data_IF_805667685564
#
_entry.id   IF_805667685564
#
_cell.length_a   1.000
_cell.length_b   1.000
_cell.length_c   1.000
_cell.angle_alpha   90.00
_cell.angle_beta   90.00
_cell.angle_gamma   90.00
#
_symmetry.space_group_name_H-M   'P 1'
#
loop_
_entity.id
_entity.type
_entity.pdbx_description
1 polymer ?
#
# COMPACT_ATOMS: atom_id res chain seq x y z
N UNK A 1 9.16 46.50 52.89
CA UNK A 1 8.15 47.26 53.63
C UNK A 1 6.88 47.23 52.51
N UNK A 2 5.83 46.72 53.31
CA UNK A 2 4.18 47.55 52.87
C UNK A 2 3.55 46.88 51.45
N UNK A 3 2.71 45.73 51.53
CA UNK A 3 1.63 45.92 51.28
C UNK A 3 0.74 47.14 51.85
N UNK A 4 -0.68 47.36 50.81
CA UNK A 4 -1.68 46.58 51.53
C UNK A 4 -2.80 46.57 50.14
N UNK A 5 -3.24 45.77 49.74
CA UNK A 5 -5.10 45.42 50.94
C UNK A 5 -5.89 45.97 49.87
N UNK A 6 -7.36 46.04 49.62
CA UNK A 6 -8.34 44.46 49.50
C UNK A 6 -9.32 44.78 48.89
N UNK A 7 -10.22 44.17 47.96
CA UNK A 7 -11.40 44.04 48.42
C UNK A 7 -11.99 42.79 47.90
N UNK A 8 -12.61 42.11 49.25
CA UNK A 8 -13.79 40.89 49.19
C UNK A 8 -15.10 41.18 49.24
N UNK A 9 -16.17 40.23 48.52
CA UNK A 9 -17.64 39.97 48.81
C UNK A 9 -17.90 39.64 47.14
N UNK A 10 -18.83 38.40 47.31
CA UNK A 10 -19.60 37.41 48.30
C UNK A 10 -19.58 36.29 48.07
N UNK A 11 -20.11 35.35 49.13
CA UNK A 11 -20.31 34.02 49.32
C UNK A 11 -21.63 33.84 48.03
N UNK A 12 -21.93 32.69 47.72
CA UNK A 12 -23.03 32.06 47.66
C UNK A 12 -22.58 30.21 47.80
N UNK A 13 -22.98 29.91 49.09
CA UNK A 13 -23.60 28.25 49.53
C UNK A 13 -24.47 27.52 48.61
N UNK A 14 -24.15 26.59 48.16
CA UNK A 14 -25.06 25.57 47.38
C UNK A 14 -25.24 24.15 48.16
N UNK A 15 -25.17 23.49 49.00
CA UNK A 15 -24.90 21.64 49.50
C UNK A 15 -26.48 21.32 49.30
N UNK A 16 -26.25 20.10 48.11
CA UNK A 16 -27.30 19.33 48.43
C UNK A 16 -26.70 17.55 48.82
N UNK A 17 -27.03 17.25 49.64
CA UNK A 17 -26.73 16.14 50.13
C UNK A 17 -27.85 15.60 49.56
N UNK A 18 -27.81 14.01 48.80
CA UNK A 18 -28.91 13.15 48.56
C UNK A 18 -28.74 12.40 49.22
N UNK A 19 -29.78 11.65 50.48
CA UNK A 19 -30.12 10.51 50.83
C UNK A 19 -29.44 8.96 50.41
N UNK A 20 -29.07 8.05 51.42
CA UNK A 20 -28.79 7.02 51.37
C UNK A 20 -30.03 6.25 51.81
N UNK A 21 -30.84 5.21 51.22
CA UNK A 21 -31.79 4.25 51.91
C UNK A 21 -31.52 3.23 51.81
N UNK A 22 -31.17 2.49 52.52
CA UNK A 22 -31.07 1.13 52.50
C UNK A 22 -32.33 0.37 52.70
N UNK A 23 -32.25 -1.12 52.52
CA UNK A 23 -33.52 -2.28 52.91
C UNK A 23 -33.71 -2.88 51.25
N UNK A 24 -33.14 -3.61 50.94
CA UNK A 24 -32.72 -5.37 51.73
C UNK A 24 -33.76 -6.21 50.74
N UNK A 25 -33.40 -7.75 50.72
CA UNK A 25 -33.91 -8.80 50.17
C UNK A 25 -33.90 -9.78 48.88
N UNK A 26 -33.32 -10.80 49.06
CA UNK A 26 -33.03 -11.97 47.86
C UNK A 26 -34.31 -12.52 47.07
N UNK A 27 -34.06 -12.99 46.31
CA UNK A 27 -33.31 -14.66 46.28
C UNK A 27 -33.12 -14.83 44.56
N UNK A 28 -31.68 -15.67 44.94
CA UNK A 28 -31.50 -16.85 44.30
C UNK A 28 -32.48 -17.40 43.09
N UNK A 29 -31.75 -16.98 41.73
CA UNK A 29 -32.69 -18.68 40.61
C UNK A 29 -31.68 -18.28 39.87
N UNK A 30 -30.75 -19.63 39.91
CA UNK A 30 -29.99 -20.50 38.58
C UNK A 30 -31.34 -20.65 37.54
N UNK A 31 -30.56 -20.11 36.07
CA UNK A 31 -31.12 -21.17 34.81
C UNK A 31 -30.82 -19.96 33.80
N UNK A 32 -30.43 -20.80 32.33
CA UNK A 32 -29.04 -21.24 31.88
C UNK A 32 -28.71 -20.59 31.03
N UNK A 33 -27.58 -20.72 30.22
CA UNK A 33 -27.23 -20.62 28.26
C UNK A 33 -28.28 -20.25 27.95
N UNK A 34 -28.52 -19.08 27.30
CA UNK A 34 -28.72 -18.79 26.03
C UNK A 34 -27.47 -17.94 25.13
N UNK A 35 -27.31 -18.96 24.82
CA UNK A 35 -26.08 -19.04 23.39
C UNK A 35 -26.20 -17.87 22.69
N UNK A 36 -25.83 -16.66 22.90
CA UNK A 36 -25.82 -15.34 21.69
C UNK A 36 -24.90 -16.24 20.66
N UNK A 37 -25.79 -17.22 19.87
CA UNK A 37 -25.23 -17.19 18.70
C UNK A 37 -24.83 -15.89 17.23
N UNK A 38 -23.87 -15.66 17.77
CA UNK A 38 -22.85 -14.89 16.76
C UNK A 38 -22.74 -15.18 15.36
N UNK A 39 -23.89 -15.72 14.40
CA UNK A 39 -23.72 -16.17 13.20
C UNK A 39 -23.47 -14.83 12.30
N UNK A 40 -21.65 -14.62 12.58
CA UNK A 40 -20.98 -13.85 11.66
C UNK A 40 -20.72 -14.24 10.42
N UNK A 41 -22.05 -14.06 9.27
CA UNK A 41 -21.50 -14.11 8.38
C UNK A 41 -19.63 -14.26 7.75
N UNK A 42 -19.52 -15.13 6.86
CA UNK A 42 -17.67 -15.07 6.70
C UNK A 42 -18.23 -13.49 5.77
N UNK A 43 -17.63 -12.42 6.18
CA UNK A 43 -17.30 -11.40 5.28
C UNK A 43 -15.74 -11.96 4.31
N UNK A 44 -16.21 -12.59 3.35
CA UNK A 44 -15.37 -12.67 2.40
C UNK A 44 -14.67 -11.64 2.25
N UNK A 45 -13.99 -11.21 1.67
CA UNK A 45 -13.02 -9.49 1.13
C UNK A 45 -13.95 -9.20 0.12
N UNK A 46 -14.87 -7.87 0.49
CA UNK A 46 -15.38 -6.74 -0.03
C UNK A 46 -14.69 -6.44 -1.31
N UNK A 47 -13.68 -6.71 -1.99
CA UNK A 47 -13.14 -6.59 -2.99
C UNK A 47 -12.72 -7.27 -3.94
N UNK A 48 -13.10 -8.28 -3.83
CA UNK A 48 -13.36 -9.15 -4.71
C UNK A 48 -14.38 -8.97 -6.04
N UNK A 49 -13.70 -9.07 -7.09
CA UNK A 49 -14.01 -8.71 -8.07
C UNK A 49 -15.44 -10.00 -8.69
N UNK A 50 -16.32 -9.56 -8.73
CA UNK A 50 -17.41 -10.89 -9.18
C UNK A 50 -18.40 -10.54 -10.51
N UNK A 51 -18.63 -11.70 -10.76
CA UNK A 51 -19.41 -12.27 -11.92
C UNK A 51 -20.12 -12.99 -12.10
N UNK A 52 -21.79 -13.29 -12.45
CA UNK A 52 -22.71 -14.48 -12.31
C UNK A 52 -22.34 -15.27 -13.57
N UNK A 53 -22.63 -16.91 -13.28
CA UNK A 53 -22.63 -17.44 -14.39
C UNK A 53 -23.24 -17.86 -14.59
N UNK A 54 -23.50 -18.85 -16.38
CA UNK A 54 -24.78 -18.95 -16.74
C UNK A 54 -25.52 -20.83 -15.95
N UNK A 55 -24.80 -21.06 -15.61
CA UNK A 55 -25.40 -22.18 -14.69
C UNK A 55 -25.54 -22.42 -13.25
N UNK A 56 -25.48 -20.85 -12.81
CA UNK A 56 -26.01 -20.60 -10.88
C UNK A 56 -24.78 -20.38 -10.98
N UNK A 57 -24.50 -19.54 -9.68
CA UNK A 57 -23.76 -18.90 -8.80
C UNK A 57 -22.94 -17.85 -9.00
N UNK A 58 -21.34 -17.99 -8.55
CA UNK A 58 -20.76 -16.71 -9.07
C UNK A 58 -19.61 -17.12 -8.95
N UNK A 59 -18.87 -16.45 -9.87
CA UNK A 59 -17.50 -16.26 -10.16
C UNK A 59 -16.63 -15.11 -9.59
N UNK A 60 -16.40 -15.37 -8.72
CA UNK A 60 -14.90 -14.96 -7.65
C UNK A 60 -13.94 -14.82 -7.88
N UNK A 61 -12.88 -13.63 -7.87
CA UNK A 61 -11.68 -13.30 -8.35
C UNK A 61 -10.97 -12.65 -6.99
N UNK A 62 -10.04 -13.20 -6.24
CA UNK A 62 -9.16 -12.57 -5.35
C UNK A 62 -7.94 -11.31 -6.06
N UNK A 63 -8.28 -10.01 -5.85
CA UNK A 63 -7.67 -9.04 -6.52
C UNK A 63 -6.13 -9.24 -6.27
N UNK A 64 -5.42 -9.94 -5.05
CA UNK A 64 -4.16 -9.98 -4.94
C UNK A 64 -3.73 -11.25 -5.44
N UNK A 65 -4.17 -11.80 -5.54
CA UNK A 65 -3.73 -13.32 -5.93
C UNK A 65 -4.37 -14.35 -7.48
N UNK A 66 -5.18 -13.02 -8.01
CA UNK A 66 -5.38 -13.51 -8.99
C UNK A 66 -6.61 -14.90 -8.93
N UNK A 67 -7.00 -15.37 -7.70
CA UNK A 67 -7.42 -16.81 -8.03
C UNK A 67 -9.10 -17.05 -8.28
N UNK A 68 -9.25 -17.96 -9.07
CA UNK A 68 -10.65 -17.75 -9.74
C UNK A 68 -11.49 -18.89 -8.74
N UNK A 69 -12.78 -18.55 -8.01
CA UNK A 69 -13.37 -19.61 -7.41
C UNK A 69 -14.78 -19.35 -8.18
N UNK A 70 -15.38 -20.32 -8.40
CA UNK A 70 -16.80 -20.70 -8.11
C UNK A 70 -17.54 -21.05 -6.84
N UNK A 71 -18.18 -19.66 -6.59
CA UNK A 71 -19.26 -19.68 -5.15
C UNK A 71 -20.53 -20.20 -5.90
N UNK A 72 -21.47 -20.81 -4.83
CA UNK A 72 -22.77 -21.16 -5.42
C UNK A 72 -22.91 -21.58 -3.47
N UNK A 73 -23.57 -20.90 -2.84
CA UNK A 73 -24.27 -20.57 -1.59
C UNK A 73 -23.16 -20.41 -1.00
N UNK A 74 -22.68 -21.82 0.47
CA UNK A 74 -21.70 -21.66 1.13
C UNK A 74 -20.57 -22.33 0.26
N UNK A 75 -19.99 -22.49 -1.12
CA UNK A 75 -19.40 -23.62 -1.50
C UNK A 75 -18.71 -22.96 -2.21
N UNK A 76 -17.54 -22.95 -2.15
CA UNK A 76 -16.62 -22.32 -2.87
C UNK A 76 -15.63 -23.34 -3.75
N UNK A 77 -15.66 -23.87 -4.42
CA UNK A 77 -14.56 -24.15 -5.54
C UNK A 77 -13.46 -23.49 -6.75
N UNK A 78 -11.93 -24.12 -6.82
CA UNK A 78 -11.28 -23.08 -7.80
C UNK A 78 -12.02 -23.36 -9.02
N UNK A 79 -11.88 -22.74 -10.40
CA UNK A 79 -12.60 -22.55 -11.24
C UNK A 79 -11.25 -23.39 -12.66
N UNK A 80 -12.05 -23.65 -13.36
CA UNK A 80 -11.04 -25.07 -14.12
C UNK A 80 -10.55 -23.46 -15.19
N UNK A 81 -9.67 -24.27 -15.52
CA UNK A 81 -8.91 -23.43 -16.78
C UNK A 81 -9.65 -23.25 -17.76
N UNK A 82 -9.84 -22.03 -19.03
CA UNK A 82 -10.63 -22.28 -20.11
C UNK A 82 -11.09 -20.51 -19.93
N UNK A 83 -12.04 -20.43 -20.79
CA UNK A 83 -12.94 -19.45 -21.35
C UNK A 83 -14.35 -19.60 -20.85
N UNK A 84 -14.78 -18.73 -20.11
CA UNK A 84 -16.05 -18.54 -19.69
C UNK A 84 -16.55 -17.41 -19.73
N UNK A 85 -17.88 -17.75 -20.34
CA UNK A 85 -18.86 -17.14 -20.72
C UNK A 85 -19.92 -16.50 -19.13
N UNK A 86 -20.02 -14.79 -18.74
CA UNK A 86 -20.83 -14.99 -18.09
C UNK A 86 -22.23 -14.30 -18.72
N UNK A 87 -23.36 -14.77 -17.55
CA UNK A 87 -24.72 -13.86 -17.66
C UNK A 87 -24.73 -12.27 -18.27
N UNK A 88 -23.80 -11.37 -18.13
CA UNK A 88 -23.99 -10.23 -18.85
C UNK A 88 -23.39 -10.56 -20.71
N UNK A 89 -23.28 -11.42 -21.14
CA UNK A 89 -22.17 -11.82 -22.05
C UNK A 89 -20.48 -11.58 -22.22
N UNK A 90 -20.36 -10.91 -20.63
CA UNK A 90 -18.78 -11.12 -21.07
C UNK A 90 -18.11 -12.29 -21.21
N UNK A 91 -16.86 -11.88 -20.94
CA UNK A 91 -15.70 -13.16 -21.15
C UNK A 91 -14.37 -12.65 -20.21
N UNK A 92 -14.38 -13.98 -18.77
CA UNK A 92 -13.26 -14.41 -18.58
C UNK A 92 -12.19 -15.74 -18.77
N UNK A 93 -11.19 -15.35 -18.84
CA UNK A 93 -10.29 -16.51 -19.39
C UNK A 93 -9.41 -16.41 -18.03
N UNK A 94 -9.97 -17.98 -17.49
CA UNK A 94 -9.03 -18.71 -16.45
C UNK A 94 -7.74 -19.29 -17.23
N UNK A 95 -6.64 -19.10 -16.15
CA UNK A 95 -4.98 -19.74 -16.55
C UNK A 95 -4.71 -20.30 -15.39
N UNK A 96 -4.29 -21.35 -15.38
CA UNK A 96 -3.45 -21.95 -13.91
C UNK A 96 -4.43 -21.78 -12.61
N UNK A 97 -5.86 -21.58 -12.75
CA UNK A 97 -6.84 -21.05 -11.87
C UNK A 97 -6.95 -19.71 -11.50
N UNK A 98 -5.85 -19.24 -12.17
CA UNK A 98 -6.18 -17.41 -12.02
C UNK A 98 -6.74 -17.07 -12.96
N UNK A 99 -7.55 -15.65 -12.56
CA UNK A 99 -8.10 -15.05 -13.84
C UNK A 99 -7.20 -14.41 -14.65
N UNK A 100 -6.86 -14.51 -15.91
CA UNK A 100 -6.82 -12.74 -16.66
C UNK A 100 -7.18 -11.99 -17.17
N UNK A 101 -6.69 -10.55 -15.83
CA UNK A 101 -7.23 -9.51 -15.78
C UNK A 101 -8.34 -8.96 -17.12
N UNK A 102 -9.02 -8.68 -17.08
CA UNK A 102 -9.89 -7.28 -18.06
C UNK A 102 -10.19 -6.63 -17.45
N UNK A 103 -10.27 -5.47 -18.22
CA UNK A 103 -10.73 -3.86 -17.76
C UNK A 103 -11.72 -3.47 -17.06
N UNK A 104 -12.60 -4.25 -16.55
CA UNK A 104 -13.62 -4.47 -15.63
C UNK A 104 -12.80 -4.64 -14.23
N UNK A 105 -12.01 -5.59 -14.32
CA UNK A 105 -11.45 -6.52 -13.33
C UNK A 105 -10.49 -5.15 -12.79
N UNK A 106 -9.58 -4.85 -13.56
CA UNK A 106 -8.66 -4.07 -13.47
C UNK A 106 -8.86 -2.25 -12.76
N UNK A 107 -10.28 -1.92 -13.31
CA UNK A 107 -10.94 -1.13 -12.99
C UNK A 107 -11.61 -1.15 -11.51
N UNK A 108 -12.04 -2.71 -11.09
CA UNK A 108 -12.51 -2.80 -9.45
C UNK A 108 -11.09 -2.66 -8.76
N UNK A 109 -10.16 -3.09 -9.28
CA UNK A 109 -9.80 -3.48 -8.09
C UNK A 109 -8.69 -1.87 -8.05
N UNK A 110 -8.42 -1.54 -9.27
CA UNK A 110 -8.12 -0.13 -9.22
C UNK A 110 -8.80 1.15 -8.19
N UNK A 111 -9.96 0.82 -8.32
CA UNK A 111 -10.96 1.69 -7.03
C UNK A 111 -10.51 1.71 -5.80
N UNK A 112 -9.29 0.91 -5.53
CA UNK A 112 -8.91 0.61 -4.11
C UNK A 112 -8.83 1.96 -3.61
N UNK A 113 -9.04 2.51 -2.33
CA UNK A 113 -8.33 3.36 -1.73
C UNK A 113 -7.01 2.74 -1.80
N UNK A 114 -6.54 3.84 -1.98
CA UNK A 114 -4.85 3.70 -2.58
C UNK A 114 -4.36 3.24 -1.27
N UNK A 115 -3.92 2.12 -1.14
CA UNK A 115 -2.83 2.22 0.29
C UNK A 115 -2.48 3.62 0.44
N UNK A 116 -3.13 4.25 1.55
CA UNK A 116 -2.36 5.21 1.80
C UNK A 116 -0.76 4.93 1.97
N UNK A 117 0.30 5.47 0.94
CA UNK A 117 1.50 5.38 0.93
C UNK A 117 1.80 5.91 2.24
N UNK A 118 2.08 5.28 3.77
CA UNK A 118 2.92 5.75 4.43
C UNK A 118 2.91 6.72 5.32
N UNK A 119 3.78 6.98 3.88
CA UNK A 119 4.53 8.82 3.61
C UNK A 119 3.75 9.82 2.85
N UNK A 120 2.70 9.53 2.57
CA UNK A 120 1.93 10.35 1.48
C UNK A 120 1.20 12.02 2.47
N UNK A 121 1.56 12.89 2.31
CA UNK A 121 1.65 13.66 2.92
C UNK A 121 3.02 14.35 3.92
N UNK A 122 3.91 13.14 4.07
CA UNK A 122 5.12 13.82 4.51
C UNK A 122 6.16 13.90 3.76
N UNK A 123 6.44 14.96 2.70
CA UNK A 123 7.72 15.09 2.10
C UNK A 123 9.41 15.05 2.68
N UNK A 124 9.40 15.44 3.92
CA UNK A 124 10.55 15.17 4.74
C UNK A 124 11.29 13.82 4.88
N UNK A 125 9.96 12.75 5.19
CA UNK A 125 10.56 11.85 5.26
C UNK A 125 10.31 10.77 4.27
N UNK A 126 9.59 10.84 2.92
CA UNK A 126 9.87 10.84 1.94
C UNK A 126 11.26 11.01 1.14
N UNK A 127 12.21 12.34 1.41
CA UNK A 127 13.15 12.83 0.80
C UNK A 127 14.27 12.28 2.06
N UNK A 128 14.34 11.91 2.98
CA UNK A 128 14.81 11.26 3.80
C UNK A 128 15.24 9.63 3.01
N UNK A 129 14.38 9.03 2.85
CA UNK A 129 14.17 7.46 2.67
C UNK A 129 14.58 7.54 1.18
N UNK A 130 14.45 8.44 0.59
CA UNK A 130 15.04 8.33 -1.13
C UNK A 130 16.63 8.49 -0.75
N UNK A 131 17.01 9.54 -0.13
CA UNK A 131 18.31 9.76 -0.50
C UNK A 131 19.12 9.10 0.61
N UNK A 132 18.70 8.85 2.15
CA UNK A 132 19.35 7.81 2.83
C UNK A 132 19.77 6.65 2.60
N UNK A 133 18.40 6.10 2.08
CA UNK A 133 18.08 4.63 1.49
C UNK A 133 17.08 4.35 2.69
N UNK A 134 16.63 3.00 2.73
CA UNK A 134 15.89 2.33 3.41
C UNK A 134 16.39 2.02 4.44
N UNK A 135 17.89 1.49 4.59
CA UNK A 135 18.44 1.15 5.78
C UNK A 135 19.95 1.92 6.11
N UNK A 136 19.51 3.12 5.40
CA UNK A 136 20.62 4.20 5.83
C UNK A 136 22.02 4.09 5.09
N UNK A 137 21.90 3.54 4.12
CA UNK A 137 23.15 2.69 3.18
C UNK A 137 23.91 4.37 2.89
N UNK A 138 23.34 5.52 2.65
CA UNK A 138 23.60 6.83 2.03
C UNK A 138 24.01 7.73 3.10
N UNK A 139 23.80 7.15 4.47
CA UNK A 139 24.25 8.11 6.21
C UNK A 139 25.01 9.38 5.92
N UNK A 140 26.11 8.75 4.77
CA UNK A 140 27.27 9.20 4.92
C UNK A 140 27.10 10.90 3.78
N UNK A 141 26.46 10.56 3.09
CA UNK A 141 26.79 11.27 1.83
C UNK A 141 25.99 12.94 2.50
N UNK A 142 26.54 13.97 1.58
CA UNK A 142 26.15 15.05 2.24
C UNK A 142 24.27 15.23 1.71
N UNK A 143 23.97 14.64 0.75
CA UNK A 143 22.46 14.82 0.53
C UNK A 143 21.71 13.82 1.66
N UNK A 144 22.45 13.02 2.31
CA UNK A 144 21.46 12.28 3.60
C UNK A 144 21.42 13.40 4.64
N UNK A 145 22.74 13.58 4.80
CA UNK A 145 22.76 14.82 6.27
C UNK A 145 21.92 15.90 5.81
N UNK A 146 21.91 16.48 4.80
CA UNK A 146 20.93 17.64 4.27
C UNK A 146 19.28 17.41 4.25
N UNK A 147 19.47 16.19 4.21
CA UNK A 147 17.65 15.74 4.38
C UNK A 147 17.12 15.40 5.45
N UNK A 148 18.09 14.91 6.71
CA UNK A 148 18.10 14.76 7.98
C UNK A 148 17.86 15.66 8.70
N UNK A 149 18.59 16.98 7.88
CA UNK A 149 18.73 18.35 8.63
C UNK A 149 17.13 18.87 8.38
N UNK A 150 16.52 18.73 7.31
CA UNK A 150 15.08 19.16 7.03
C UNK A 150 14.20 18.74 8.07
N UNK A 151 14.76 17.17 7.83
CA UNK A 151 13.54 16.25 8.90
C UNK A 151 13.31 16.61 9.71
N UNK A 152 14.32 17.10 10.78
CA UNK A 152 14.69 17.66 12.27
C UNK A 152 14.21 18.91 12.43
N UNK A 153 14.39 20.16 11.54
CA UNK A 153 13.39 21.02 11.41
C UNK A 153 11.69 21.09 11.01
N UNK A 154 11.75 19.69 10.01
CA UNK A 154 10.26 19.68 10.35
C UNK A 154 9.28 19.26 11.50
N UNK A 155 10.31 18.25 12.32
CA UNK A 155 9.81 17.61 13.48
C UNK A 155 9.21 18.95 14.51
N UNK A 156 10.75 19.95 14.80
CA UNK A 156 10.67 21.19 15.28
C UNK A 156 9.47 21.84 14.75
N UNK A 157 9.11 22.33 14.00
CA UNK A 157 8.25 23.10 13.42
C UNK A 157 6.75 22.86 13.84
N UNK A 158 6.64 21.28 13.31
CA UNK A 158 5.34 20.32 13.71
C UNK A 158 5.03 20.58 15.36
N UNK A 159 6.24 20.27 16.18
CA UNK A 159 6.03 20.83 17.72
C UNK A 159 5.84 21.79 18.01
N UNK A 160 5.99 23.41 16.85
CA UNK A 160 5.74 24.40 17.60
C UNK A 160 4.64 24.93 17.23
N UNK A 161 3.88 24.01 16.53
CA UNK A 161 2.26 24.38 15.52
C UNK A 161 1.24 24.40 16.62
N UNK A 162 0.30 25.43 16.46
CA UNK A 162 -1.03 25.60 17.06
C UNK A 162 -1.93 24.35 17.47
N UNK A 163 -1.99 23.94 18.76
CA UNK A 163 -2.61 22.76 18.84
C UNK A 163 -4.23 22.48 18.24
N UNK A 164 -4.31 24.02 17.70
CA UNK A 164 -5.64 23.70 16.62
C UNK A 164 -5.26 23.60 15.33
N UNK A 165 -4.03 23.42 14.89
CA UNK A 165 -3.73 23.15 13.54
C UNK A 165 -4.03 22.13 12.71
N UNK A 166 -4.41 21.16 13.42
CA UNK A 166 -5.25 19.69 13.16
C UNK A 166 -3.63 19.06 13.33
N UNK A 167 -3.81 17.86 13.00
CA UNK A 167 -2.67 16.64 13.30
C UNK A 167 -1.79 17.11 12.73
N UNK A 168 -1.61 17.34 11.90
CA UNK A 168 -0.27 17.60 10.65
C UNK A 168 -0.76 19.15 10.06
N UNK A 169 -0.55 20.03 10.43
CA UNK A 169 -0.03 21.35 9.64
C UNK A 169 0.58 21.78 8.83
N UNK A 170 0.68 22.29 7.51
CA UNK A 170 1.13 22.60 6.74
C UNK A 170 2.43 23.31 6.90
N UNK A 171 3.80 23.35 7.10
CA UNK A 171 4.88 23.62 7.41
C UNK A 171 5.76 24.35 6.33
N UNK A 172 6.38 25.56 6.31
CA UNK A 172 7.26 25.84 5.46
C UNK A 172 8.38 24.76 5.37
N UNK A 173 8.40 24.13 5.95
CA UNK A 173 9.67 23.49 5.61
C UNK A 173 9.36 22.03 5.08
N UNK A 174 7.82 21.74 5.19
CA UNK A 174 7.43 20.70 4.30
C UNK A 174 7.48 20.90 2.70
N UNK A 175 6.97 21.93 2.49
CA UNK A 175 7.69 22.80 1.27
C UNK A 175 8.70 22.53 0.95
N UNK A 176 10.04 23.33 1.36
CA UNK A 176 11.23 22.92 1.27
C UNK A 176 11.72 21.27 1.06
N UNK A 177 11.19 20.64 1.60
CA UNK A 177 11.46 18.89 1.86
C UNK A 177 10.59 18.73 0.43
N UNK A 178 9.18 19.28 -0.36
CA UNK A 178 8.70 18.97 -1.54
C UNK A 178 9.55 19.57 -2.04
N UNK A 179 9.95 20.90 -2.52
CA UNK A 179 11.32 21.34 -3.50
C UNK A 179 12.10 20.57 -3.13
N UNK A 180 12.73 20.18 -2.37
CA UNK A 180 13.93 19.31 -2.49
C UNK A 180 13.59 18.34 -2.73
N UNK A 181 12.77 17.02 -3.25
CA UNK A 181 12.69 16.75 -3.74
C UNK A 181 12.36 16.17 -5.33
N UNK A 182 11.95 17.17 -5.74
CA UNK A 182 12.80 17.83 -7.20
C UNK A 182 13.91 18.18 -7.95
N UNK A 183 14.73 18.52 -6.50
CA UNK A 183 16.41 19.02 -6.64
C UNK A 183 17.32 17.96 -6.98
N UNK A 184 18.10 18.03 -8.03
CA UNK A 184 19.50 17.32 -8.31
C UNK A 184 20.26 17.34 -6.68
N UNK A 185 20.25 18.21 -6.35
CA UNK A 185 21.61 18.28 -5.02
C UNK A 185 20.66 17.24 -4.17
N UNK A 186 19.74 16.22 -3.98
CA UNK A 186 19.02 15.41 -3.17
C UNK A 186 19.10 14.31 -4.14
N UNK A 187 20.27 13.58 -4.57
CA UNK A 187 19.82 12.27 -5.01
C UNK A 187 19.68 11.47 -4.66
N UNK A 188 18.82 10.49 -4.95
CA UNK A 188 18.38 8.88 -4.59
C UNK A 188 19.83 8.37 -4.37
N UNK A 189 19.47 7.37 -3.10
CA UNK A 189 20.87 6.69 -2.56
C UNK A 189 21.17 5.97 -3.79
N UNK A 190 22.47 5.99 -4.07
CA UNK A 190 22.93 4.36 -4.63
C UNK A 190 23.43 3.43 -4.29
N UNK A 191 23.65 3.86 -2.95
CA UNK A 191 24.74 2.27 -2.13
C UNK A 191 23.79 1.17 -2.16
N UNK A 192 22.52 1.12 -3.00
CA UNK A 192 21.56 -0.09 -2.69
C UNK A 192 21.67 -0.91 -4.64
N UNK A 193 22.34 0.09 -5.47
CA UNK A 193 21.97 0.34 -6.83
C UNK A 193 23.76 -0.52 -7.50
N UNK A 194 24.29 -0.05 -6.72
CA UNK A 194 25.76 -0.51 -6.93
C UNK A 194 26.21 -2.23 -6.35
N UNK A 195 25.12 -2.65 -5.58
CA UNK A 195 24.79 -4.23 -5.65
C UNK A 195 23.82 -4.46 -6.32
N UNK A 196 23.66 -3.83 -7.97
CA UNK A 196 22.56 -4.12 -9.11
C UNK A 196 22.81 -5.86 -8.78
N UNK A 197 22.24 -6.41 -8.21
CA UNK A 197 21.37 -7.61 -8.42
C UNK A 197 20.48 -7.08 -9.92
N UNK A 198 21.56 -8.05 -11.06
CA UNK A 198 20.90 -7.44 -12.63
C UNK A 198 19.68 -8.35 -12.44
N UNK A 199 18.87 -7.54 -12.34
CA UNK A 199 17.32 -7.97 -12.32
C UNK A 199 17.10 -9.09 -13.56
N UNK A 200 16.69 -9.68 -13.38
CA UNK A 200 16.09 -10.99 -14.23
C UNK A 200 15.29 -9.82 -16.23
N UNK A 201 14.71 -8.62 -15.51
CA UNK A 201 14.19 -7.73 -16.57
C UNK A 201 15.94 -7.01 -17.43
N UNK A 202 16.51 -6.17 -16.29
CA UNK A 202 18.04 -6.13 -16.65
C UNK A 202 18.10 -6.97 -17.55
N UNK A 203 18.40 -8.21 -17.21
CA UNK A 203 19.10 -9.39 -18.40
C UNK A 203 19.00 -9.70 -19.88
N UNK A 204 16.88 -9.49 -19.40
CA UNK A 204 16.52 -9.66 -20.49
C UNK A 204 16.51 -9.02 -21.68
N UNK A 205 16.85 -7.60 -21.00
CA UNK A 205 17.08 -6.47 -22.04
C UNK A 205 18.24 -6.22 -22.57
N UNK A 206 19.30 -6.53 -21.89
CA UNK A 206 20.45 -6.62 -22.22
C UNK A 206 20.65 -7.85 -23.24
N UNK A 207 20.58 -8.80 -23.04
CA UNK A 207 20.04 -10.12 -24.14
C UNK A 207 19.41 -9.68 -25.34
N UNK A 208 18.42 -9.48 -25.48
CA UNK A 208 17.24 -8.77 -26.36
C UNK A 208 17.91 -7.56 -27.15
N UNK A 209 18.29 -6.45 -26.79
CA UNK A 209 18.55 -5.52 -27.33
C UNK A 209 20.18 -5.20 -27.62
N UNK A 210 20.59 -5.89 -26.85
CA UNK A 210 22.30 -5.82 -26.66
C UNK A 210 22.72 -4.79 -25.74
N UNK A 211 23.87 -4.71 -24.89
CA UNK A 211 24.02 -3.87 -23.87
C UNK A 211 24.09 -2.86 -24.54
N UNK A 212 24.46 -2.38 -25.49
CA UNK A 212 24.67 -0.51 -26.13
C UNK A 212 23.12 -0.60 -27.22
N UNK A 213 22.21 -1.34 -27.08
CA UNK A 213 20.90 -1.11 -27.61
C UNK A 213 20.84 -1.61 -28.82
N UNK A 214 21.98 -2.15 -29.65
CA UNK A 214 22.04 -2.36 -31.18
C UNK A 214 20.76 -2.96 -31.77
N UNK A 215 20.00 -3.88 -31.06
CA UNK A 215 19.03 -4.62 -31.66
C UNK A 215 17.81 -3.79 -31.25
N UNK A 216 17.76 -2.72 -30.84
CA UNK A 216 16.35 -1.76 -30.12
C UNK A 216 15.73 -1.84 -31.53
N UNK A 217 15.62 -2.43 -32.81
CA UNK A 217 14.67 -2.37 -33.72
C UNK A 217 14.08 -3.97 -33.69
N UNK A 218 14.36 -4.67 -33.06
CA UNK A 218 14.37 -6.18 -32.67
C UNK A 218 13.13 -6.27 -32.28
N UNK A 219 11.82 -7.12 -33.20
CA UNK A 219 10.40 -7.10 -32.72
C UNK A 219 10.53 -7.43 -31.16
N UNK A 220 11.44 -8.21 -30.72
CA UNK A 220 11.22 -8.62 -28.94
C UNK A 220 12.21 -7.49 -27.95
N UNK A 221 12.88 -6.53 -28.49
CA UNK A 221 13.27 -5.50 -27.64
C UNK A 221 12.27 -4.14 -27.10
N UNK A 222 11.40 -4.11 -27.64
CA UNK A 222 10.31 -3.20 -27.13
C UNK A 222 9.47 -3.43 -26.28
N UNK A 223 8.87 -5.49 -25.91
CA UNK A 223 8.15 -5.48 -25.19
C UNK A 223 9.20 -6.16 -23.70
N UNK A 224 10.65 -6.40 -24.21
CA UNK A 224 11.83 -6.69 -23.03
C UNK A 224 11.79 -5.53 -22.14
N UNK A 225 12.07 -4.04 -23.02
CA UNK A 225 11.96 -2.81 -22.19
C UNK A 225 10.56 -2.47 -21.45
N UNK A 226 9.57 -2.76 -21.83
CA UNK A 226 8.10 -2.75 -21.57
C UNK A 226 8.47 -3.41 -20.01
N UNK A 227 8.91 -4.40 -19.80
CA UNK A 227 8.41 -5.27 -18.55
C UNK A 227 9.95 -4.86 -18.07
N UNK A 228 11.29 -4.28 -18.21
CA UNK A 228 11.89 -3.69 -17.39
C UNK A 228 10.86 -2.16 -17.01
N UNK A 229 10.50 -1.52 -17.90
CA UNK A 229 9.66 -0.03 -17.25
C UNK A 229 8.85 -0.53 -16.10
N UNK A 230 7.50 -2.01 -16.14
CA UNK A 230 6.80 -2.20 -15.10
C UNK A 230 7.29 -2.70 -13.88
N UNK A 231 8.68 -3.32 -14.00
CA UNK A 231 9.37 -3.94 -12.68
C UNK A 231 9.84 -2.59 -11.83
N UNK A 232 10.41 -1.52 -12.77
CA UNK A 232 11.09 -1.00 -11.68
C UNK A 232 9.46 -0.02 -11.37
N UNK A 233 8.15 0.40 -11.52
CA UNK A 233 7.39 0.72 -11.00
C UNK A 233 6.73 -0.13 -9.88
N UNK A 234 7.20 -1.40 -9.70
CA UNK A 234 6.60 -2.49 -8.92
C UNK A 234 7.32 -2.24 -7.54
N UNK A 235 8.68 -2.22 -7.92
CA UNK A 235 9.64 -1.69 -7.17
C UNK A 235 10.09 -0.69 -6.46
N UNK A 236 9.09 0.39 -6.96
CA UNK A 236 9.05 1.75 -5.92
C UNK A 236 8.23 1.41 -5.08
N UNK A 237 7.45 0.58 -4.38
CA UNK A 237 6.34 0.09 -3.73
C UNK A 237 6.64 -1.13 -3.17
N UNK A 238 7.73 -2.14 -3.11
CA UNK A 238 7.88 -3.24 -2.95
C UNK A 238 9.29 -2.95 -1.68
N UNK A 239 9.22 -4.24 -0.79
CA UNK A 239 10.41 -4.71 -0.02
C UNK A 239 11.86 -4.66 -1.04
N UNK A 240 12.73 -4.44 -0.17
CA UNK A 240 13.97 -4.82 -0.85
C UNK A 240 14.36 -6.10 -1.02
N UNK A 241 14.42 -6.85 -2.17
CA UNK A 241 14.87 -7.98 -2.91
C UNK A 241 13.74 -9.21 -2.87
N UNK A 242 12.75 -8.63 -2.47
CA UNK A 242 11.00 -8.95 -3.27
C UNK A 242 11.12 -9.41 -5.02
N UNK A 243 10.54 -10.63 -5.25
CA UNK A 243 10.27 -10.62 -6.66
C UNK A 243 9.14 -9.91 -6.66
N UNK A 244 9.25 -8.83 -7.77
CA UNK A 244 7.95 -8.14 -8.10
C UNK A 244 7.47 -9.12 -9.51
N UNK A 245 5.93 -9.01 -9.77
CA UNK A 245 5.17 -9.68 -10.62
C UNK A 245 6.11 -9.82 -12.28
N UNK A 246 6.21 -8.40 -12.43
CA UNK A 246 7.39 -8.25 -13.48
C UNK A 246 8.35 -8.93 -13.68
N UNK A 247 8.92 -8.78 -12.43
CA UNK A 247 10.71 -9.45 -12.57
C UNK A 247 10.58 -11.21 -13.09
N UNK A 248 9.43 -11.95 -12.32
CA UNK A 248 8.91 -12.97 -12.29
C UNK A 248 8.82 -13.25 -14.11
N UNK A 249 7.75 -12.57 -14.97
CA UNK A 249 7.75 -12.46 -16.17
C UNK A 249 8.88 -12.22 -16.66
N UNK A 250 9.61 -11.39 -16.31
CA UNK A 250 11.15 -11.77 -17.14
C UNK A 250 12.53 -12.76 -16.84
N UNK A 251 11.94 -13.54 -15.74
CA UNK A 251 13.03 -14.64 -15.50
C UNK A 251 12.28 -15.83 -16.72
N UNK A 252 11.18 -15.87 -16.38
CA UNK A 252 10.32 -16.70 -17.56
C UNK A 252 10.37 -16.29 -19.20
N UNK A 253 10.09 -15.28 -19.52
CA UNK A 253 10.79 -14.79 -20.65
C UNK A 253 12.45 -15.40 -21.03
N UNK A 254 13.40 -15.48 -20.00
CA UNK A 254 15.27 -15.78 -20.71
C UNK A 254 14.99 -17.07 -21.20
N UNK A 255 13.91 -17.73 -20.90
CA UNK A 255 13.64 -19.11 -21.52
C UNK A 255 12.63 -19.57 -22.96
N UNK A 256 12.22 -18.25 -23.45
CA UNK A 256 11.49 -18.09 -24.40
C UNK A 256 12.03 -17.84 -25.54
N UNK A 257 11.83 -18.24 -26.32
CA UNK A 257 12.49 -18.01 -28.04
C UNK A 257 12.06 -16.64 -28.49
N UNK A 258 10.94 -16.04 -28.36
CA UNK A 258 10.77 -14.74 -28.88
C UNK A 258 12.08 -13.71 -28.57
N UNK A 259 12.15 -14.00 -27.18
CA UNK A 259 13.24 -13.22 -26.77
C UNK A 259 14.63 -14.26 -26.83
N UNK A 260 15.29 -13.80 -27.92
CA UNK A 260 16.64 -14.46 -28.59
C UNK A 260 17.68 -13.31 -28.20
N UNK A 261 18.48 -13.84 -28.24
CA UNK A 261 19.78 -12.85 -28.16
C UNK A 261 20.20 -11.96 -29.40
N UNK A 262 20.43 -11.16 -29.05
CA UNK A 262 20.95 -10.06 -29.81
C UNK A 262 22.38 -10.44 -30.56
N UNK A 263 22.40 -10.47 -31.80
CA UNK A 263 22.95 -11.30 -32.16
C UNK A 263 23.93 -10.06 -33.74
#
# INVERSE_FOLDING_TARGET
MFQPALAELCLSTGKRQIHISDMNDRPTTLFPLLAFMLLLPGALPVHAWTGALPQGGELRVDPDTRRAWRVEGDTARPMWDGVHRLEDGSVVIIRDGTAVPSEQMLNTWESRPERVDELEGRPCEQLERRVCGPADECRASAGCLNARRLLNLEREAQRRAPFDAGARPETEVADQCRAALADPAFPACSKGVDAAIVTHCQTLVERVCGADGHCSKSPACPPARQLLDQEDRERTGAPPGAVTPSGAQCRDALGNAFFAPCD
#
